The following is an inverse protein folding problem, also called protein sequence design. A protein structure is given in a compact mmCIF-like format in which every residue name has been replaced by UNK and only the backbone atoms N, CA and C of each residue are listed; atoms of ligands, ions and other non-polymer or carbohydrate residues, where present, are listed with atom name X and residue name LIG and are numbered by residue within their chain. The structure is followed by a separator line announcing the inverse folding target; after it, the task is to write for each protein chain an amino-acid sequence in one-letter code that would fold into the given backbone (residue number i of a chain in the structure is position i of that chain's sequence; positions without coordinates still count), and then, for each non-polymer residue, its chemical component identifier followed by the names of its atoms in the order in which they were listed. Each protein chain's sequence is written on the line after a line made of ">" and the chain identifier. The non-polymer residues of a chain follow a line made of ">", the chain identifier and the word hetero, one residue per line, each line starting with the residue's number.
data_IF_026490707063
#
_entry.id   IF_026490707063
#
_cell.length_a   1.000
_cell.length_b   1.000
_cell.length_c   1.000
_cell.angle_alpha   90.00
_cell.angle_beta   90.00
_cell.angle_gamma   90.00
#
_symmetry.space_group_name_H-M   'P 1'
#
loop_
_entity.id
_entity.type
_entity.pdbx_description
1 polymer ?
#
# COMPACT_ATOMS: atom_id res chain seq x y z
N UNK A 1 13.48 -12.29 -5.77
CA UNK A 1 12.74 -13.35 -5.22
C UNK A 1 14.26 -13.79 -3.87
N UNK A 2 13.80 -13.68 -2.44
CA UNK A 2 15.15 -13.93 -1.58
C UNK A 2 16.23 -15.00 -1.98
N UNK A 3 17.50 -14.99 -2.08
CA UNK A 3 18.19 -16.33 -2.47
C UNK A 3 18.10 -17.49 -0.93
N UNK A 4 18.29 -18.58 -1.71
CA UNK A 4 18.17 -19.45 -0.89
C UNK A 4 17.01 -20.08 0.07
N UNK A 5 16.14 -19.26 -0.45
CA UNK A 5 14.50 -19.39 0.20
C UNK A 5 14.03 -20.96 0.36
N UNK A 6 14.08 -20.93 -1.34
CA UNK A 6 13.69 -22.72 -1.89
C UNK A 6 14.65 -23.53 -0.67
N UNK A 7 15.41 -23.28 -1.11
CA UNK A 7 16.54 -24.46 -0.31
C UNK A 7 16.25 -24.72 1.09
N UNK A 8 15.64 -23.72 1.16
CA UNK A 8 15.48 -23.62 3.37
C UNK A 8 14.48 -24.55 3.36
N UNK A 9 13.17 -25.04 2.37
CA UNK A 9 12.26 -25.42 2.94
C UNK A 9 12.46 -26.97 2.27
N UNK A 10 13.33 -27.75 1.36
CA UNK A 10 13.35 -28.64 1.08
C UNK A 10 13.27 -29.94 1.82
N UNK A 11 11.88 -30.57 1.42
CA UNK A 11 11.60 -31.73 2.64
C UNK A 11 10.58 -31.38 3.69
N UNK A 12 9.91 -30.08 3.38
CA UNK A 12 9.82 -29.62 4.32
C UNK A 12 7.67 -29.65 3.51
N UNK A 13 6.65 -30.33 4.73
CA UNK A 13 5.16 -29.83 4.43
C UNK A 13 4.87 -29.41 4.25
N UNK A 14 4.26 -28.96 3.30
CA UNK A 14 3.58 -27.28 2.39
C UNK A 14 3.17 -26.50 3.06
N UNK A 15 2.09 -26.96 4.73
CA UNK A 15 1.52 -26.43 5.41
C UNK A 15 2.86 -25.75 6.47
N UNK A 16 3.28 -26.43 6.62
CA UNK A 16 4.59 -25.57 7.48
C UNK A 16 5.82 -24.52 6.59
N UNK A 17 5.18 -24.94 5.57
CA UNK A 17 6.08 -23.58 4.61
C UNK A 17 5.53 -22.62 4.64
N UNK A 18 3.95 -22.30 4.30
CA UNK A 18 2.94 -21.43 4.55
C UNK A 18 3.46 -20.60 6.10
N UNK A 19 3.36 -21.40 6.85
CA UNK A 19 3.47 -20.77 8.44
C UNK A 19 4.70 -19.89 8.17
N UNK A 20 5.82 -20.96 7.80
CA UNK A 20 7.03 -20.08 8.00
C UNK A 20 7.43 -18.63 6.92
N UNK A 21 6.82 -19.00 6.22
CA UNK A 21 6.58 -17.35 5.06
C UNK A 21 5.88 -16.65 5.13
N UNK A 22 5.18 -17.07 6.50
CA UNK A 22 3.99 -15.75 7.25
C UNK A 22 5.06 -15.14 7.81
N UNK A 23 5.45 -15.64 8.76
CA UNK A 23 6.73 -15.86 9.85
C UNK A 23 7.64 -14.68 9.70
N UNK A 24 8.40 -14.87 8.48
CA UNK A 24 9.12 -14.27 8.12
C UNK A 24 8.80 -12.81 7.28
N UNK A 25 7.57 -13.15 6.54
CA UNK A 25 7.38 -12.15 5.48
C UNK A 25 5.95 -11.31 6.03
N UNK A 26 5.24 -11.78 6.80
CA UNK A 26 4.43 -10.89 7.33
C UNK A 26 4.26 -10.59 8.11
N UNK A 27 5.07 -10.27 8.91
CA UNK A 27 5.38 -9.06 9.37
C UNK A 27 5.79 -7.44 8.89
N UNK A 28 6.50 -7.73 8.63
CA UNK A 28 7.17 -6.60 7.76
C UNK A 28 5.91 -6.22 6.58
N UNK A 29 5.37 -7.16 5.88
CA UNK A 29 4.15 -6.62 5.19
C UNK A 29 3.24 -5.61 6.03
N UNK A 30 3.12 -5.87 7.28
CA UNK A 30 2.28 -5.76 7.86
C UNK A 30 2.48 -4.18 8.30
N UNK A 31 3.94 -4.34 8.79
CA UNK A 31 4.31 -2.83 8.73
C UNK A 31 4.31 -1.88 7.71
N UNK A 32 4.96 -2.53 6.74
CA UNK A 32 4.81 -1.28 5.41
C UNK A 32 3.16 -1.21 5.07
N UNK A 33 2.16 -2.04 4.92
CA UNK A 33 0.73 -1.65 4.86
C UNK A 33 0.64 -0.54 5.88
N UNK A 34 0.77 -0.69 7.09
CA UNK A 34 0.45 0.31 7.97
C UNK A 34 0.90 1.73 7.69
N UNK A 35 2.45 2.24 7.77
CA UNK A 35 3.00 3.01 7.00
C UNK A 35 2.15 3.36 5.53
N UNK A 36 2.06 2.82 4.81
CA UNK A 36 1.41 3.03 3.65
C UNK A 36 -0.13 3.67 4.21
N UNK A 37 -1.09 3.04 4.79
CA UNK A 37 -2.61 3.42 5.03
C UNK A 37 -2.20 4.88 5.35
N UNK A 38 -1.12 5.00 6.72
CA UNK A 38 -0.69 6.44 7.38
C UNK A 38 -0.37 7.43 6.14
N UNK A 39 0.33 7.15 5.36
CA UNK A 39 0.81 8.38 4.70
C UNK A 39 -0.38 8.67 3.58
N UNK A 40 -0.91 7.74 2.64
CA UNK A 40 -2.36 7.97 2.65
C UNK A 40 -3.41 9.17 3.09
N UNK A 41 -3.76 8.62 4.32
CA UNK A 41 -4.73 9.47 5.28
C UNK A 41 -4.29 10.65 5.89
N UNK A 42 -2.84 10.54 6.00
CA UNK A 42 -2.49 11.67 6.28
C UNK A 42 -1.58 12.65 5.51
N UNK A 43 -2.21 12.57 3.80
CA UNK A 43 -1.68 13.38 2.39
C UNK A 43 -2.53 14.18 2.57
N UNK A 44 -2.11 15.43 2.43
CA UNK A 44 -3.14 16.66 2.02
C UNK A 44 -2.15 17.83 1.04
N UNK A 45 -3.00 17.60 -0.32
CA UNK A 45 -2.42 18.50 -1.29
C UNK A 45 -1.91 20.18 -0.71
N UNK A 46 -1.18 20.96 -0.92
CA UNK A 46 -0.97 22.19 -0.01
C UNK A 46 -1.35 23.15 -1.51
N UNK A 47 -2.01 24.36 -1.17
CA UNK A 47 -2.34 25.23 -1.23
C UNK A 47 -1.73 25.33 -3.09
N UNK A 48 -0.69 25.24 -2.77
CA UNK A 48 0.44 26.63 -3.61
C UNK A 48 0.77 24.92 -4.54
N UNK A 49 0.45 23.62 -4.46
CA UNK A 49 0.75 22.49 -5.06
C UNK A 49 -0.13 21.97 -6.50
N UNK A 50 0.10 22.20 -7.60
CA UNK A 50 -0.30 21.54 -8.55
C UNK A 50 -1.45 20.21 -8.50
N UNK A 51 -2.12 19.84 -8.97
CA UNK A 51 -3.25 18.71 -8.30
C UNK A 51 -2.55 17.46 -8.91
N UNK A 52 -2.17 17.58 -9.99
CA UNK A 52 -1.71 16.22 -10.95
C UNK A 52 -0.79 15.84 -10.77
N UNK A 53 0.57 16.00 -9.95
CA UNK A 53 1.39 15.63 -8.97
C UNK A 53 0.82 14.88 -7.87
N UNK A 54 0.51 15.68 -7.11
CA UNK A 54 -0.21 14.79 -5.83
C UNK A 54 -1.02 13.64 -6.44
N UNK A 55 -1.93 13.75 -7.26
CA UNK A 55 -2.59 12.87 -7.62
C UNK A 55 -1.56 11.74 -7.90
N UNK A 56 -0.87 11.36 -8.74
CA UNK A 56 0.09 10.56 -9.34
C UNK A 56 1.05 10.18 -7.60
N UNK A 57 1.27 11.00 -6.98
CA UNK A 57 1.45 10.36 -5.49
C UNK A 57 0.23 9.58 -4.96
N UNK A 58 -0.85 9.97 -4.64
CA UNK A 58 -1.80 9.09 -4.12
C UNK A 58 -2.31 7.47 -4.97
N UNK A 59 -1.73 7.82 -6.14
CA UNK A 59 -1.87 6.54 -7.22
C UNK A 59 -0.58 5.54 -6.67
N UNK A 60 0.49 6.10 -6.66
CA UNK A 60 1.78 4.82 -6.10
C UNK A 60 1.27 4.66 -4.76
N UNK A 61 1.04 5.24 -3.57
CA UNK A 61 0.46 4.81 -2.18
C UNK A 61 -0.30 3.50 -2.82
N UNK A 62 -1.62 3.67 -3.36
CA UNK A 62 -2.18 2.50 -3.76
C UNK A 62 -1.96 1.33 -4.67
N UNK A 63 -0.87 1.86 -5.59
CA UNK A 63 -0.23 0.57 -6.22
C UNK A 63 0.67 0.27 -5.18
N UNK A 64 1.43 0.36 -4.50
CA UNK A 64 1.85 -0.10 -2.77
C UNK A 64 1.07 -0.82 -1.74
N UNK A 65 -0.23 -0.80 -1.67
CA UNK A 65 -0.89 -0.75 -0.92
C UNK A 65 -1.28 -2.39 -1.83
N UNK A 66 -1.65 -2.83 -3.23
CA UNK A 66 -2.24 -3.44 -3.78
C UNK A 66 -0.83 -4.62 -4.23
N UNK A 67 0.37 -4.19 -3.96
CA UNK A 67 1.78 -5.39 -3.70
C UNK A 67 1.59 -5.54 -2.43
N UNK A 68 0.81 -5.41 -1.26
CA UNK A 68 0.85 -5.51 -0.26
C UNK A 68 -0.57 -6.08 0.53
N UNK A 69 -1.03 -6.60 -1.02
CA UNK A 69 -2.28 -7.75 -0.88
C UNK A 69 -3.69 -6.76 -0.19
N UNK A 70 -3.49 -4.79 -0.67
CA UNK A 70 -4.86 -3.95 -0.56
C UNK A 70 -5.18 -3.86 -1.80
N UNK A 71 -6.62 -4.32 -1.90
CA UNK A 71 -6.85 -3.45 -3.05
C UNK A 71 -8.15 -2.38 -3.11
N UNK A 72 -8.11 -1.27 -3.42
CA UNK A 72 -9.09 0.09 -3.17
C UNK A 72 -9.85 -0.27 -4.61
N UNK A 73 -10.87 -0.18 -4.25
CA UNK A 73 -12.01 -0.19 -5.94
C UNK A 73 -12.20 1.52 -6.48
N UNK A 74 -12.44 1.14 -7.81
CA UNK A 74 -11.94 2.57 -7.83
C UNK A 74 -12.35 3.80 -7.38
N UNK A 75 -14.28 3.46 -7.23
CA UNK A 75 -14.98 4.53 -6.51
C UNK A 75 -14.13 4.97 -5.33
N UNK A 76 -13.74 4.08 -4.52
CA UNK A 76 -13.07 4.54 -2.98
C UNK A 76 -11.83 5.18 -3.45
N UNK A 77 -10.83 4.56 -4.29
CA UNK A 77 -9.85 5.39 -4.34
C UNK A 77 -10.02 6.79 -4.61
N UNK A 78 -11.41 6.88 -5.55
CA UNK A 78 -11.58 8.39 -6.01
C UNK A 78 -11.59 8.85 -4.95
N UNK A 79 -12.66 8.56 -4.21
CA UNK A 79 -13.24 9.26 -2.88
C UNK A 79 -11.84 9.52 -2.30
N UNK A 80 -11.22 8.73 -1.65
CA UNK A 80 -10.11 9.20 -1.09
C UNK A 80 -8.99 10.52 -1.70
N UNK A 81 -8.59 10.07 -2.49
CA UNK A 81 -7.54 11.70 -3.21
C UNK A 81 -8.79 12.48 -3.42
N UNK A 82 -10.03 12.58 -3.58
CA UNK A 82 -10.89 13.83 -3.11
C UNK A 82 -10.44 14.50 -2.03
N UNK A 83 -11.08 13.69 -0.64
CA UNK A 83 -10.32 13.98 0.64
C UNK A 83 -9.26 14.96 0.83
N UNK A 84 -8.19 14.44 -0.22
CA UNK A 84 -7.08 14.95 0.05
C UNK A 84 -6.53 16.29 -0.38
N UNK A 85 -6.98 16.60 -1.06
CA UNK A 85 -7.36 17.86 -2.31
C UNK A 85 -7.55 18.84 -0.97
N UNK A 86 -6.68 20.45 -1.39
CA UNK A 86 -7.00 21.54 -0.84
C UNK A 86 -8.56 21.74 -0.54
N UNK A 87 -9.02 23.09 0.10
CA UNK A 87 -10.06 23.45 0.09
C UNK A 87 -10.73 23.72 -0.98
N UNK A 88 -9.80 24.68 -2.21
CA UNK A 88 -9.81 25.57 -3.45
C UNK A 88 -11.07 24.01 -4.26
N UNK A 89 -10.60 22.95 -4.37
CA UNK A 89 -11.32 21.81 -4.64
C UNK A 89 -12.64 21.14 -3.61
N UNK A 90 -12.99 21.37 -2.91
CA UNK A 90 -14.08 20.89 -2.04
C UNK A 90 -15.29 21.12 -2.43
N UNK A 91 -15.36 21.61 -3.80
CA UNK A 91 -17.01 21.84 -4.52
C UNK A 91 -17.30 21.19 -5.43
N UNK A 92 -16.18 20.07 -5.64
CA UNK A 92 -16.69 19.08 -6.69
C UNK A 92 -17.47 18.07 -6.58
#
# INVERSE_FOLDING_TARGET
>A
MVPGLQKKFEGMEAYDIIIQLKAIFGKAARVERFETVTATLENRQKDDEPVGPHVLWMIRLFENLESLCVTLGNELATGIILTTLHKGYANL
#
